data_IF_264909665841
#
_entry.id   IF_264909665841
#
_cell.length_a   1.000
_cell.length_b   1.000
_cell.length_c   1.000
_cell.angle_alpha   90.00
_cell.angle_beta   90.00
_cell.angle_gamma   90.00
#
_symmetry.space_group_name_H-M   'P 1'
#
loop_
_entity.id
_entity.type
_entity.pdbx_description
1 polymer ?
#
# COMPACT_ATOMS: atom_id res chain seq x y z
N UNK A 1 27.09 -3.03 5.98
CA UNK A 1 26.72 -2.21 5.85
C UNK A 1 25.40 -2.35 4.22
N UNK A 2 24.33 -2.72 4.58
CA UNK A 2 23.27 -2.87 3.35
C UNK A 2 22.62 -1.67 3.06
N UNK A 3 23.31 -1.13 2.04
CA UNK A 3 22.97 0.70 2.04
C UNK A 3 21.74 0.46 0.98
N UNK A 4 20.53 -0.31 1.02
CA UNK A 4 19.45 -0.20 -0.03
C UNK A 4 18.13 0.34 1.22
N UNK A 5 17.66 1.44 0.37
CA UNK A 5 16.50 1.74 1.34
C UNK A 5 15.37 0.72 0.20
N UNK A 6 15.11 -0.67 0.96
CA UNK A 6 14.00 -1.16 0.31
C UNK A 6 13.09 -0.52 -0.19
N UNK A 7 12.40 0.24 -0.90
CA UNK A 7 11.24 0.64 -1.55
C UNK A 7 10.12 -0.41 -2.24
N UNK A 8 9.20 0.04 -1.39
CA UNK A 8 8.05 -0.43 -2.15
C UNK A 8 6.38 -0.07 -2.75
N UNK A 9 6.98 -0.21 -4.16
CA UNK A 9 6.15 0.18 -5.23
C UNK A 9 4.19 -0.18 -5.06
N UNK A 10 3.41 0.76 -4.76
CA UNK A 10 1.74 0.57 -3.88
C UNK A 10 1.44 0.90 -5.42
N UNK A 11 0.74 0.40 -6.04
CA UNK A 11 -0.80 0.50 -7.13
C UNK A 11 -2.22 0.01 -7.13
N UNK A 12 -2.78 1.29 -6.98
CA UNK A 12 -4.44 0.73 -6.96
C UNK A 12 -5.02 1.21 -7.96
N UNK A 13 -5.83 0.88 -9.21
CA UNK A 13 -5.94 1.39 -10.23
C UNK A 13 -5.20 2.35 -10.66
N UNK A 14 -5.45 3.94 -10.06
CA UNK A 14 -4.85 5.33 -10.97
C UNK A 14 -3.73 5.82 -9.60
N UNK A 15 -3.56 5.18 -8.35
CA UNK A 15 -3.28 5.47 -7.79
C UNK A 15 -2.07 4.39 -7.76
N UNK A 16 -0.73 5.64 -7.55
CA UNK A 16 0.62 4.84 -7.27
C UNK A 16 1.40 5.42 -6.66
N UNK A 17 2.32 5.10 -6.11
CA UNK A 17 2.96 5.85 -4.76
C UNK A 17 4.26 4.65 -4.41
N UNK A 18 5.07 5.23 -4.12
CA UNK A 18 6.39 4.49 -3.65
C UNK A 18 6.38 5.11 -1.85
N UNK A 19 6.85 3.74 -1.15
CA UNK A 19 6.37 3.68 0.01
C UNK A 19 8.51 3.31 0.53
N UNK A 20 9.22 4.18 1.20
CA UNK A 20 9.93 3.93 2.18
C UNK A 20 10.12 3.64 3.45
N UNK A 21 10.16 1.93 3.83
CA UNK A 21 9.69 1.52 4.98
C UNK A 21 10.69 1.98 5.91
N UNK A 22 10.06 3.20 7.49
CA UNK A 22 10.64 3.43 8.30
C UNK A 22 10.44 2.50 9.33
N UNK A 23 11.69 2.18 9.81
CA UNK A 23 11.78 0.84 10.58
C UNK A 23 10.51 -0.43 10.40
N UNK A 24 10.49 -0.91 9.64
CA UNK A 24 9.67 -1.53 8.89
C UNK A 24 8.09 -1.60 8.72
N UNK A 25 7.77 -0.14 8.93
CA UNK A 25 6.11 0.15 8.96
C UNK A 25 5.91 1.11 8.00
N UNK A 26 4.85 0.92 7.40
CA UNK A 26 4.09 2.03 6.66
C UNK A 26 2.58 2.01 6.81
N UNK A 27 2.18 3.45 6.66
CA UNK A 27 1.02 3.86 6.95
C UNK A 27 0.75 4.38 5.40
N UNK A 28 -0.24 4.59 4.80
CA UNK A 28 -0.90 4.60 3.49
C UNK A 28 -2.14 4.82 3.36
N UNK A 29 -2.31 6.37 3.12
CA UNK A 29 -3.68 6.87 2.93
C UNK A 29 -4.10 7.11 1.72
N UNK A 30 -5.18 6.03 1.53
CA UNK A 30 -5.20 6.23 -0.40
C UNK A 30 -6.68 7.11 -0.09
N UNK A 31 -6.86 8.09 -1.17
CA UNK A 31 -7.57 8.72 -1.55
C UNK A 31 -8.97 8.33 -1.83
N UNK A 32 -10.60 8.66 -1.43
CA UNK A 32 -11.53 7.82 -1.40
C UNK A 32 -12.04 7.43 -3.12
N UNK A 33 -12.01 8.47 -3.85
CA UNK A 33 -11.66 8.21 -5.18
C UNK A 33 -11.15 7.37 -6.10
N UNK A 34 -10.29 6.96 -5.58
CA UNK A 34 -9.23 5.99 -6.07
C UNK A 34 -10.02 4.21 -6.36
N UNK A 35 -11.23 4.20 -5.02
CA UNK A 35 -12.04 3.47 -4.79
C UNK A 35 -12.84 2.75 -6.43
N UNK A 36 -13.19 1.52 -6.30
CA UNK A 36 -14.12 1.12 -7.02
C UNK A 36 -15.33 -0.35 -6.65
N UNK A 37 -15.91 -0.69 -7.07
CA UNK A 37 -17.03 -1.54 -6.67
C UNK A 37 -15.64 -2.85 -7.04
N UNK A 38 -14.77 -3.37 -7.52
CA UNK A 38 -13.85 -4.05 -7.86
C UNK A 38 -12.71 -3.57 -7.45
N UNK A 39 -11.72 -3.85 -6.61
CA UNK A 39 -10.06 -3.61 -6.46
C UNK A 39 -9.21 -4.47 -6.53
N UNK A 40 -7.84 -4.07 -7.26
CA UNK A 40 -6.84 -4.73 -7.30
C UNK A 40 -5.73 -3.97 -6.64
N UNK A 41 -5.56 -4.02 -5.75
CA UNK A 41 -3.88 -3.63 -4.98
C UNK A 41 -2.18 -4.93 -5.52
N UNK A 42 -1.78 -3.97 -5.98
CA UNK A 42 -0.44 -4.70 -6.76
C UNK A 42 0.37 -3.79 -5.67
N UNK A 43 1.56 -4.75 -4.97
CA UNK A 43 3.07 -4.56 -4.01
C UNK A 43 4.00 -4.76 -4.65
N UNK A 44 4.84 -4.29 -4.87
CA UNK A 44 6.06 -4.94 -5.92
C UNK A 44 7.34 -3.95 -5.02
N UNK A 45 8.39 -4.79 -4.88
CA UNK A 45 9.81 -4.66 -4.42
C UNK A 45 10.91 -5.37 -4.31
N UNK A 46 11.93 -4.81 -4.50
CA UNK A 46 13.24 -5.70 -4.21
C UNK A 46 13.66 -6.11 -3.17
N UNK A 47 13.03 -7.53 -2.91
CA UNK A 47 13.17 -8.14 -1.58
C UNK A 47 12.73 -9.54 -1.26
N UNK A 48 12.52 -9.98 -0.09
CA UNK A 48 11.09 -10.93 0.88
C UNK A 48 10.55 -10.02 1.45
N UNK A 49 9.42 -10.33 1.61
CA UNK A 49 8.03 -9.64 1.90
C UNK A 49 7.27 -10.66 2.54
N UNK A 50 6.80 -10.14 4.19
CA UNK A 50 5.60 -11.35 4.96
C UNK A 50 4.66 -9.88 4.96
N UNK A 51 3.51 -10.50 4.33
CA UNK A 51 2.64 -9.38 4.67
C UNK A 51 1.82 -10.34 5.40
N UNK A 52 1.81 -9.51 6.53
CA UNK A 52 0.95 -9.62 8.17
C UNK A 52 0.20 -8.85 7.88
N UNK A 53 -1.47 -9.22 9.06
CA UNK A 53 -2.38 -8.76 9.39
C UNK A 53 -2.64 -7.59 8.44
N UNK A 54 -3.01 -7.96 7.12
CA UNK A 54 -3.55 -6.73 6.42
C UNK A 54 -5.14 -7.27 6.62
N UNK A 55 -5.57 -5.45 7.02
CA UNK A 55 -6.50 -5.07 7.76
C UNK A 55 -7.00 -4.03 7.09
N UNK A 56 -8.45 -4.46 5.84
CA UNK A 56 -9.16 -3.31 4.82
C UNK A 56 -9.93 -2.52 5.70
N UNK A 57 -10.51 -1.63 5.99
CA UNK A 57 -11.33 -0.84 6.57
C UNK A 57 -12.07 0.13 5.99
N UNK A 58 -13.13 -0.17 5.47
CA UNK A 58 -13.75 0.29 4.48
C UNK A 58 -14.95 0.93 5.22
N UNK A 59 -15.37 2.46 5.50
CA UNK A 59 -16.28 2.63 6.40
C UNK A 59 -17.62 3.39 5.22
N UNK A 60 -18.86 2.59 5.46
CA UNK A 60 -19.61 2.93 4.32
C UNK A 60 -20.33 4.27 4.23
N UNK A 61 -20.12 5.32 3.94
CA UNK A 61 -20.75 6.74 4.35
C UNK A 61 -22.37 6.58 3.83
N UNK A 62 -23.32 6.56 4.70
CA UNK A 62 -24.72 6.51 4.57
C UNK A 62 -24.59 7.92 4.22
N UNK A 63 -25.46 8.15 3.13
CA UNK A 63 -25.85 9.78 2.89
C UNK A 63 -27.80 9.47 3.03
#
# INVERSE_FOLDING_TARGET
>A
MLSGVDTLDIELQSFNTTLSPVNGENNLKIPEDTFREENTLTIQGQGSYNLNDVKIISERAER
#
